data_IF_121391311794
#
_entry.id   IF_121391311794
#
_cell.length_a   1.000
_cell.length_b   1.000
_cell.length_c   1.000
_cell.angle_alpha   90.00
_cell.angle_beta   90.00
_cell.angle_gamma   90.00
#
_symmetry.space_group_name_H-M   'P 1'
#
loop_
_entity.id
_entity.type
_entity.pdbx_description
1 polymer ?
#
# COMPACT_ATOMS: atom_id res chain seq x y z
N UNK A 1 8.80 1.17 19.00
CA UNK A 1 9.50 -0.62 19.02
C UNK A 1 8.28 -1.31 17.64
N UNK A 2 8.42 -2.28 16.53
CA UNK A 2 7.08 -2.69 15.88
C UNK A 2 7.14 -3.75 16.91
N UNK A 3 5.72 -3.80 17.36
CA UNK A 3 5.17 -5.30 17.85
C UNK A 3 4.46 -6.10 16.28
N UNK A 4 4.64 -6.73 16.21
CA UNK A 4 4.41 -8.18 15.50
C UNK A 4 3.87 -8.85 16.47
N UNK A 5 2.84 -8.29 16.24
CA UNK A 5 1.47 -9.06 16.66
C UNK A 5 0.79 -10.09 15.42
N UNK A 6 0.14 -10.93 15.64
CA UNK A 6 -0.59 -11.84 14.41
C UNK A 6 -2.38 -10.87 14.57
N UNK A 7 -1.92 -9.47 14.17
CA UNK A 7 -3.12 -8.37 13.80
C UNK A 7 -2.89 -8.24 12.65
N UNK A 8 -4.11 -7.55 12.12
CA UNK A 8 -4.53 -6.96 10.83
C UNK A 8 -3.54 -6.09 10.49
N UNK A 9 -2.91 -6.56 8.87
CA UNK A 9 -2.26 -5.35 8.45
C UNK A 9 -3.06 -4.61 7.28
N UNK A 10 -2.69 -3.41 7.59
CA UNK A 10 -2.98 -2.37 6.14
C UNK A 10 -1.95 -2.12 5.24
N UNK A 11 -2.59 -2.70 3.98
CA UNK A 11 -1.33 -2.49 2.96
C UNK A 11 -2.25 -2.04 1.49
N UNK A 12 -1.20 -1.04 1.13
CA UNK A 12 -1.52 -0.19 0.03
C UNK A 12 -0.59 -0.35 -1.33
N UNK A 13 -0.91 -0.67 -2.41
CA UNK A 13 0.49 -0.25 -3.65
C UNK A 13 -0.30 0.31 -4.17
N UNK A 14 1.10 1.81 -4.78
CA UNK A 14 0.34 3.14 -5.71
C UNK A 14 1.61 2.69 -6.16
N UNK A 15 1.17 3.02 -7.70
CA UNK A 15 1.67 3.00 -9.15
C UNK A 15 1.40 4.29 -10.02
N UNK A 16 2.60 5.51 -10.00
CA UNK A 16 2.58 6.21 -10.52
C UNK A 16 3.49 6.38 -11.98
N UNK A 17 2.45 5.67 -12.84
CA UNK A 17 3.38 5.28 -13.94
C UNK A 17 4.53 6.35 -14.74
N UNK A 18 3.94 7.64 -14.71
CA UNK A 18 4.58 9.35 -15.19
C UNK A 18 5.80 9.42 -14.50
N UNK A 19 6.16 9.55 -13.34
CA UNK A 19 6.94 9.47 -12.54
C UNK A 19 7.71 7.95 -12.57
N UNK A 20 7.20 7.17 -13.01
CA UNK A 20 8.03 5.72 -12.84
C UNK A 20 8.17 4.97 -11.07
N UNK A 21 7.72 5.22 -10.40
CA UNK A 21 7.63 4.01 -9.76
C UNK A 21 6.61 3.80 -9.29
N UNK A 22 6.98 2.95 -7.79
CA UNK A 22 6.02 2.00 -7.06
C UNK A 22 5.68 2.11 -5.37
N UNK A 23 5.17 2.79 -5.01
CA UNK A 23 5.05 3.23 -3.53
C UNK A 23 4.19 1.88 -2.58
N UNK A 24 5.10 1.44 -1.82
CA UNK A 24 4.10 0.26 -0.76
C UNK A 24 3.95 0.94 0.85
N UNK A 25 2.88 1.21 0.75
CA UNK A 25 2.45 1.62 2.13
C UNK A 25 1.66 0.85 2.87
N UNK A 26 2.49 0.37 4.40
CA UNK A 26 1.65 -0.67 5.10
C UNK A 26 1.56 0.30 6.45
N UNK A 27 0.53 -0.14 7.04
CA UNK A 27 -0.48 0.44 8.19
C UNK A 27 0.15 1.59 8.53
N UNK A 28 0.86 2.47 9.08
CA UNK A 28 0.81 3.95 9.53
C UNK A 28 2.59 4.13 9.46
N UNK A 29 3.25 3.43 8.78
CA UNK A 29 4.39 3.25 8.50
C UNK A 29 5.23 4.62 7.11
N UNK A 30 6.51 4.74 7.25
CA UNK A 30 6.70 6.01 6.23
C UNK A 30 6.56 4.98 5.29
N UNK A 31 6.10 5.61 3.94
CA UNK A 31 5.80 4.70 2.49
C UNK A 31 6.87 4.21 1.98
N UNK A 32 7.57 3.26 1.29
CA UNK A 32 8.49 2.62 1.06
C UNK A 32 8.39 2.83 -0.41
N UNK A 33 9.48 3.37 -1.12
CA UNK A 33 9.15 3.61 -2.67
C UNK A 33 10.37 2.94 -3.50
N UNK A 34 10.02 2.30 -4.59
CA UNK A 34 11.02 1.77 -5.71
C UNK A 34 10.96 1.99 -7.23
N UNK A 35 11.84 2.15 -7.80
CA UNK A 35 11.60 2.60 -9.59
C UNK A 35 10.90 1.14 -10.00
N UNK A 36 9.89 1.94 -11.00
CA UNK A 36 9.75 0.19 -11.61
C UNK A 36 10.47 0.17 -12.98
N UNK A 37 10.10 -1.57 -13.21
CA UNK A 37 11.34 -2.13 -13.84
C UNK A 37 10.76 -1.51 -15.27
N UNK A 38 12.18 -1.35 -15.60
CA UNK A 38 12.36 -0.31 -17.25
C UNK A 38 12.30 1.07 -17.07
N UNK A 39 12.20 1.43 -15.94
CA UNK A 39 12.48 3.14 -15.47
C UNK A 39 13.98 3.39 -15.63
N UNK A 40 14.72 4.22 -16.09
CA UNK A 40 15.62 4.76 -16.40
C UNK A 40 16.35 5.77 -15.86
N UNK A 41 17.42 6.20 -15.67
CA UNK A 41 17.45 7.76 -15.66
C UNK A 41 17.25 8.78 -16.64
N UNK A 42 17.44 7.88 -17.63
CA UNK A 42 16.86 9.24 -19.35
C UNK A 42 15.67 8.68 -19.41
N UNK A 43 14.42 8.09 -18.88
CA UNK A 43 13.15 7.97 -19.07
C UNK A 43 12.36 7.55 -17.60
N UNK A 44 11.94 8.53 -16.97
CA UNK A 44 11.06 7.78 -16.09
C UNK A 44 9.64 7.74 -16.27
N UNK A 45 9.07 7.30 -18.01
CA UNK A 45 8.01 7.40 -18.11
C UNK A 45 8.05 5.37 -18.60
N UNK A 46 7.25 4.85 -17.83
CA UNK A 46 6.96 3.37 -18.20
C UNK A 46 5.53 3.62 -19.02
N UNK A 47 5.83 2.49 -19.78
CA UNK A 47 4.62 2.26 -20.69
C UNK A 47 4.22 1.37 -19.89
N UNK A 48 3.13 1.82 -19.49
CA UNK A 48 2.48 0.29 -18.83
C UNK A 48 0.59 0.41 -19.29
N UNK A 49 -0.08 -0.50 -19.99
CA UNK A 49 -0.99 -0.69 -20.72
C UNK A 49 -1.63 -1.68 -20.37
N UNK A 50 -2.71 -1.48 -19.45
CA UNK A 50 -4.33 -2.53 -19.45
C UNK A 50 -4.84 -2.56 -20.27
N UNK A 51 -5.05 -3.67 -20.48
CA UNK A 51 -6.36 -4.06 -21.73
C UNK A 51 -7.76 -3.59 -20.66
N UNK A 52 -8.96 -2.84 -21.71
CA UNK A 52 -10.31 -2.89 -21.26
C UNK A 52 -10.80 -4.31 -20.82
N UNK A 53 -10.44 -5.64 -21.65
CA UNK A 53 -10.94 -6.96 -21.01
C UNK A 53 -10.26 -7.64 -19.53
N UNK A 54 -9.35 -6.86 -18.90
CA UNK A 54 -8.16 -7.30 -17.66
C UNK A 54 -9.17 -7.71 -17.12
N UNK A 55 -8.87 -8.63 -16.38
CA UNK A 55 -9.55 -9.39 -15.20
C UNK A 55 -9.07 -9.16 -13.71
N UNK A 56 -10.13 -8.80 -13.03
CA UNK A 56 -8.91 -8.54 -11.40
C UNK A 56 -9.46 -9.86 -10.41
N UNK A 57 -8.07 -10.62 -9.94
CA UNK A 57 -8.41 -11.76 -9.40
C UNK A 57 -7.96 -11.22 -8.33
N UNK A 58 -8.47 -11.55 -6.94
CA UNK A 58 -8.39 -11.85 -5.34
C UNK A 58 -7.93 -12.91 -4.87
N UNK A 59 -6.57 -13.30 -4.17
CA UNK A 59 -6.46 -14.21 -3.74
C UNK A 59 -5.27 -14.96 -4.55
N UNK A 60 -5.52 -15.42 -5.77
CA UNK A 60 -5.55 -16.79 -6.53
C UNK A 60 -6.07 -16.33 -8.74
N UNK A 61 -4.71 -15.90 -9.21
CA UNK A 61 -4.85 -15.80 -10.06
C UNK A 61 -5.00 -16.99 -11.07
N UNK A 62 -5.69 -17.67 -12.17
CA UNK A 62 -6.23 -18.88 -12.25
C UNK A 62 -4.57 -19.12 -13.26
N UNK A 63 -4.02 -20.39 -13.37
CA UNK A 63 -2.99 -21.29 -13.73
C UNK A 63 -1.57 -20.79 -12.93
N UNK A 64 -1.66 -19.95 -11.80
CA UNK A 64 -0.67 -19.29 -10.96
C UNK A 64 -1.07 -20.72 -9.52
N UNK A 65 0.43 -21.47 -9.38
CA UNK A 65 0.54 -22.04 -7.76
C UNK A 65 0.03 -21.08 -6.82
N UNK A 66 0.44 -19.90 -6.54
CA UNK A 66 0.75 -19.23 -5.67
C UNK A 66 -0.36 -18.67 -5.53
N UNK A 67 -0.72 -19.05 -4.23
CA UNK A 67 -2.72 -18.60 -3.56
C UNK A 67 -1.87 -17.63 -2.40
N UNK A 68 -2.84 -16.73 -2.57
CA UNK A 68 -2.59 -16.31 -1.00
C UNK A 68 -3.09 -16.70 0.19
N UNK A 69 -2.80 -17.18 1.41
CA UNK A 69 -3.26 -18.14 2.41
C UNK A 69 -3.79 -17.66 3.72
N UNK A 70 -3.81 -16.09 3.59
CA UNK A 70 -4.53 -15.08 4.50
C UNK A 70 -6.14 -14.90 4.45
N UNK A 71 -6.18 -14.15 5.72
CA UNK A 71 -7.43 -13.71 4.85
C UNK A 71 -7.58 -12.24 4.80
N UNK A 72 -8.68 -11.66 4.28
CA UNK A 72 -8.71 -10.50 3.34
C UNK A 72 -10.09 -9.88 3.96
N UNK A 73 -10.23 -8.62 4.39
CA UNK A 73 -11.45 -8.15 5.53
C UNK A 73 -11.92 -7.00 3.75
N UNK A 74 -10.66 -6.27 3.34
CA UNK A 74 -11.22 -5.30 2.05
C UNK A 74 -10.37 -5.45 0.97
N UNK A 75 -10.59 -5.10 0.20
CA UNK A 75 -9.67 -4.92 -0.83
C UNK A 75 -10.57 -4.46 -1.85
N UNK A 76 -9.75 -3.61 -2.37
CA UNK A 76 -9.69 -2.08 -3.56
C UNK A 76 -8.90 -1.82 -4.26
N UNK A 77 -9.51 -1.22 -5.63
CA UNK A 77 -8.05 -0.19 -6.48
C UNK A 77 -9.44 0.82 -6.59
N UNK A 78 -8.28 1.88 -6.88
CA UNK A 78 -8.77 3.08 -6.81
C UNK A 78 -7.62 3.93 -8.07
N UNK A 79 -7.97 4.45 -8.62
CA UNK A 79 -7.32 5.95 -9.62
C UNK A 79 -6.50 6.64 -8.49
N UNK A 80 -5.71 6.80 -8.52
CA UNK A 80 -4.75 7.36 -7.71
C UNK A 80 -5.13 8.89 -7.91
N UNK A 81 -5.81 9.35 -7.29
CA UNK A 81 -6.65 10.27 -7.13
C UNK A 81 -5.86 11.79 -6.54
N UNK A 82 -4.41 11.54 -5.24
CA UNK A 82 -4.10 11.74 -4.58
C UNK A 82 -2.90 11.58 -4.48
N UNK A 83 -1.58 12.04 -4.85
CA UNK A 83 -0.23 11.26 -4.16
C UNK A 83 0.06 11.05 -2.83
N UNK A 84 -1.16 11.62 -1.85
CA UNK A 84 -0.71 11.61 -0.44
C UNK A 84 -1.59 10.78 0.63
N UNK A 85 -2.68 10.13 -0.39
CA UNK A 85 -4.49 9.98 0.56
C UNK A 85 -4.42 8.69 1.46
N UNK A 86 -4.13 8.14 2.50
CA UNK A 86 -3.93 6.93 3.13
C UNK A 86 -5.41 6.47 2.39
N UNK A 87 -5.56 4.92 2.37
CA UNK A 87 -7.09 4.64 1.77
C UNK A 87 -7.44 4.58 3.63
N UNK A 88 -6.36 4.86 4.40
CA UNK A 88 -7.06 4.52 6.09
C UNK A 88 -6.94 5.68 6.84
N UNK A 89 -7.24 5.79 8.04
CA UNK A 89 -6.90 6.39 9.16
C UNK A 89 -5.34 5.62 9.94
N UNK A 90 -4.82 6.69 10.21
CA UNK A 90 -3.74 6.27 11.21
C UNK A 90 -4.28 7.03 12.58
N UNK A 91 -4.75 6.24 13.36
CA UNK A 91 -5.14 6.93 14.99
C UNK A 91 -3.55 7.41 15.53
N UNK A 92 -3.46 8.29 15.70
CA UNK A 92 -2.55 8.55 16.68
C UNK A 92 -3.00 8.46 18.00
N UNK A 93 -1.94 7.20 18.33
CA UNK A 93 -1.83 6.56 19.91
C UNK A 93 -2.08 7.86 20.80
N UNK A 94 -3.35 7.32 21.99
CA UNK A 94 -3.54 9.06 22.77
C UNK A 94 -2.60 8.87 23.41
N UNK A 95 -1.55 10.11 23.65
CA UNK A 95 -0.86 10.36 24.65
C UNK A 95 -1.23 10.30 25.71
N UNK A 96 -0.74 9.20 26.39
CA UNK A 96 -1.48 9.13 28.48
C UNK A 96 -1.13 10.33 28.68
N UNK A 97 -1.67 11.56 29.28
CA UNK A 97 -1.18 12.51 29.50
C UNK A 97 -1.50 12.20 31.52
N UNK A 98 0.01 11.88 32.10
CA UNK A 98 -0.10 11.89 33.28
C UNK A 98 -0.79 13.15 33.67
N UNK A 99 -1.86 12.98 34.64
CA UNK A 99 -2.03 14.01 35.14
C UNK A 99 -1.58 14.16 36.64
N UNK A 100 -0.67 15.39 36.76
CA UNK A 100 -0.18 15.72 37.91
C UNK A 100 -0.74 16.00 38.87
N UNK A 101 -1.15 14.83 39.87
CA UNK A 101 -2.28 15.19 41.02
C UNK A 101 -1.18 15.77 42.19
N UNK A 102 -0.84 17.49 42.33
CA UNK A 102 -0.51 18.36 43.09
C UNK A 102 -1.34 18.19 44.41
N UNK A 103 -0.92 17.51 45.47
CA UNK A 103 -0.88 17.63 46.90
C UNK A 103 -0.81 18.94 47.73
#
# INVERSE_FOLDING_TARGET
MPTAGYGWTHLAVSVDVDAGTVTLIQDCQPPRQQPLAGSTAASSRVAISIPDDALVYFRQEPGFKKKFLGTMQVAKIQPLTRKNHLPWICEAVPKKQHYVTQQ
#
